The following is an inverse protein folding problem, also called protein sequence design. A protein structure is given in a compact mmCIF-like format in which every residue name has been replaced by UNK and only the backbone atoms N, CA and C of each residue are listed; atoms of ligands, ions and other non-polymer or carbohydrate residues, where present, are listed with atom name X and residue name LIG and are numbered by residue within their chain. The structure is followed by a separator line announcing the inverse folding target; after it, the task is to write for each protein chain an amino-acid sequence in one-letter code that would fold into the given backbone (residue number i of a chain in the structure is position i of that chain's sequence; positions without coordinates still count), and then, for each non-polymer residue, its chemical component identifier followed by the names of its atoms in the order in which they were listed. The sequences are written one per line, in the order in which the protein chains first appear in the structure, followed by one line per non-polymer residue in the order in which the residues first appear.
data_IF_558088629937
#
_entry.id   IF_558088629937
#
_cell.length_a   1.000
_cell.length_b   1.000
_cell.length_c   1.000
_cell.angle_alpha   90.00
_cell.angle_beta   90.00
_cell.angle_gamma   90.00
#
_symmetry.space_group_name_H-M   'P 1'
#
loop_
_entity.id
_entity.type
_entity.pdbx_description
1 polymer ?
#
# COMPACT_ATOMS: atom_id res chain seq x y z
N UNK A 1 20.97 7.17 17.27
CA UNK A 1 20.06 6.25 16.93
C UNK A 1 18.89 6.75 17.30
N UNK A 2 17.69 7.70 15.98
CA UNK A 2 16.93 8.54 16.27
C UNK A 2 15.69 7.32 16.83
N UNK A 3 14.94 7.78 17.93
CA UNK A 3 13.73 7.04 18.71
C UNK A 3 12.94 6.82 17.32
N UNK A 4 12.63 5.74 17.72
CA UNK A 4 11.06 5.10 17.02
C UNK A 4 10.16 6.03 16.98
N UNK A 5 9.85 6.35 15.81
CA UNK A 5 8.55 6.81 15.50
C UNK A 5 7.36 6.40 15.65
N UNK A 6 6.55 6.64 17.48
CA UNK A 6 4.91 6.02 17.14
C UNK A 6 3.95 6.27 16.57
N UNK A 7 3.10 5.01 16.16
CA UNK A 7 2.56 5.60 15.02
C UNK A 7 1.11 5.37 15.90
N UNK A 8 0.20 5.80 15.93
CA UNK A 8 -1.46 5.58 16.40
C UNK A 8 -1.90 5.12 15.88
N UNK A 9 -2.54 3.95 16.22
CA UNK A 9 -3.41 2.58 15.69
C UNK A 9 -4.57 4.03 15.12
N UNK A 10 -5.33 3.65 13.90
CA UNK A 10 -5.91 3.91 13.36
C UNK A 10 -7.66 3.47 13.55
N UNK A 11 -8.70 4.50 13.80
CA UNK A 11 -10.16 3.93 14.56
C UNK A 11 -10.43 2.83 14.27
N UNK A 12 -10.59 2.61 12.55
CA UNK A 12 -10.72 1.30 12.18
C UNK A 12 -10.25 0.39 12.20
N UNK A 13 -8.73 0.30 12.62
CA UNK A 13 -7.94 -0.95 12.74
C UNK A 13 -9.11 -2.40 12.98
N UNK A 14 -8.80 -3.30 12.44
CA UNK A 14 -9.81 -4.69 12.66
C UNK A 14 -8.78 -5.13 13.56
N UNK A 15 -7.42 -5.42 13.80
CA UNK A 15 -6.65 -6.09 14.21
C UNK A 15 -6.44 -5.57 15.36
N UNK A 16 -6.74 -5.52 16.88
CA UNK A 16 -5.91 -5.13 18.15
C UNK A 16 -4.66 -5.79 18.16
N UNK A 17 -4.27 -6.76 18.08
CA UNK A 17 -2.75 -6.99 17.95
C UNK A 17 -1.77 -6.66 17.12
N UNK A 18 -2.16 -5.90 15.83
CA UNK A 18 -1.31 -5.71 15.45
C UNK A 18 -0.38 -4.39 15.83
N UNK A 19 1.05 -4.16 15.58
CA UNK A 19 1.24 -2.76 15.82
C UNK A 19 1.36 -2.10 14.53
N UNK A 20 1.19 -0.58 14.82
CA UNK A 20 1.43 -0.23 13.68
C UNK A 20 2.72 0.52 13.45
N UNK A 21 2.93 -0.08 12.14
CA UNK A 21 4.38 0.93 11.58
C UNK A 21 4.90 1.96 10.70
N UNK A 22 3.61 2.20 10.13
CA UNK A 22 3.21 3.71 9.95
C UNK A 22 2.00 3.78 9.10
N UNK A 23 1.21 4.90 9.25
CA UNK A 23 -0.10 5.39 8.53
C UNK A 23 0.03 6.88 7.93
N UNK A 24 -0.77 6.92 6.87
CA UNK A 24 -1.22 8.04 6.24
C UNK A 24 -2.17 8.84 7.20
N UNK A 25 -2.76 10.02 7.25
CA UNK A 25 -3.97 10.77 7.58
C UNK A 25 -4.02 10.07 9.40
N UNK A 26 -3.44 10.45 10.00
CA UNK A 26 -3.28 9.95 11.50
C UNK A 26 -3.47 11.45 12.73
N UNK A 27 -4.97 11.84 13.86
CA UNK A 27 -5.12 12.47 14.61
C UNK A 27 -6.53 13.06 14.52
N UNK A 28 -7.12 12.76 13.68
CA UNK A 28 -8.74 12.96 13.40
C UNK A 28 -9.21 12.32 13.47
N UNK A 29 -10.99 12.29 13.34
CA UNK A 29 -11.99 11.60 13.04
C UNK A 29 -12.26 11.54 11.13
N UNK A 30 -11.82 10.57 10.69
CA UNK A 30 -12.53 11.16 8.86
C UNK A 30 -13.75 11.89 9.08
N UNK A 31 -13.05 12.76 7.39
CA UNK A 31 -14.63 13.20 7.05
C UNK A 31 -14.76 12.32 6.13
N UNK A 32 -16.49 12.30 6.05
CA UNK A 32 -17.48 11.51 4.68
C UNK A 32 -16.17 11.79 3.46
N UNK A 33 -15.68 10.65 2.90
CA UNK A 33 -14.51 10.92 1.31
C UNK A 33 -13.32 10.49 1.95
N UNK A 34 -12.76 10.71 3.81
CA UNK A 34 -11.34 9.93 3.49
C UNK A 34 -10.86 8.70 2.98
N UNK A 35 -9.98 8.50 2.58
CA UNK A 35 -9.17 7.02 2.53
C UNK A 35 -8.16 7.06 3.63
N UNK A 36 -7.48 5.82 3.79
CA UNK A 36 -6.27 6.30 5.11
C UNK A 36 -5.74 4.75 4.38
N UNK A 37 -4.53 4.43 4.40
CA UNK A 37 -3.48 3.51 4.82
C UNK A 37 -2.48 3.64 5.86
N UNK A 38 -2.81 2.53 5.97
CA UNK A 38 -1.89 2.07 7.64
C UNK A 38 -0.96 0.46 7.19
N UNK A 39 -0.12 0.36 7.45
CA UNK A 39 0.76 -0.88 7.84
C UNK A 39 1.35 -0.98 9.44
N UNK A 40 1.07 -2.01 9.21
CA UNK A 40 1.30 -2.28 10.72
C UNK A 40 2.13 -4.10 10.87
N UNK A 41 2.68 -4.13 12.57
CA UNK A 41 3.29 -5.50 12.20
C UNK A 41 2.06 -6.26 12.83
N UNK A 42 2.02 -7.53 12.71
CA UNK A 42 1.47 -8.50 13.72
C UNK A 42 2.05 -9.40 14.81
N UNK A 43 1.85 -9.37 16.00
CA UNK A 43 2.36 -9.79 16.73
C UNK A 43 2.51 -11.39 17.08
N UNK A 44 2.23 -12.21 16.04
CA UNK A 44 2.51 -13.48 15.89
C UNK A 44 2.06 -13.60 14.13
N UNK A 45 2.85 -14.50 13.50
CA UNK A 45 2.74 -14.93 11.87
C UNK A 45 1.52 -15.77 11.49
N UNK A 46 0.57 -15.15 10.38
CA UNK A 46 -0.33 -16.34 9.93
C UNK A 46 0.49 -17.28 9.00
N UNK A 47 0.40 -18.74 8.57
CA UNK A 47 0.79 -19.44 8.39
C UNK A 47 -0.33 -20.20 7.78
N UNK A 48 -0.18 -20.36 6.25
CA UNK A 48 -1.02 -21.40 5.50
C UNK A 48 -0.55 -21.63 4.03
N UNK A 49 -1.49 -22.78 3.66
CA UNK A 49 -0.94 -23.72 2.20
C UNK A 49 -2.15 -23.11 1.24
N UNK A 50 -1.60 -22.62 0.27
CA UNK A 50 -2.72 -22.80 -1.26
C UNK A 50 -1.77 -23.07 -2.22
N UNK A 51 -3.03 -24.12 -3.10
CA UNK A 51 -2.00 -24.98 -4.68
C UNK A 51 -0.74 -25.09 -4.14
N UNK A 52 -0.58 -25.42 -3.04
CA UNK A 52 1.39 -26.14 -2.84
C UNK A 52 2.30 -25.10 -2.69
N UNK A 53 2.04 -23.82 -2.60
CA UNK A 53 2.53 -22.97 -2.22
C UNK A 53 2.23 -22.85 0.23
N UNK A 54 3.33 -22.50 0.22
CA UNK A 54 3.68 -22.10 2.03
C UNK A 54 3.50 -20.55 1.41
N UNK A 55 2.74 -19.86 2.57
CA UNK A 55 2.47 -18.53 3.04
C UNK A 55 2.79 -17.87 4.43
N UNK A 56 4.03 -17.51 4.62
CA UNK A 56 4.06 -16.95 5.92
C UNK A 56 3.71 -15.50 5.90
N UNK A 57 2.96 -14.70 6.56
CA UNK A 57 2.60 -12.90 6.54
C UNK A 57 2.73 -12.73 8.09
N UNK A 58 3.42 -12.12 8.52
CA UNK A 58 4.07 -11.25 9.78
C UNK A 58 3.14 -9.44 9.56
N UNK A 59 3.08 -9.53 8.38
CA UNK A 59 2.51 -7.97 8.07
C UNK A 59 1.08 -7.57 7.54
N UNK A 60 0.88 -6.36 8.04
CA UNK A 60 -0.38 -6.34 7.52
C UNK A 60 -0.61 -4.47 6.63
N UNK A 61 -1.14 -4.59 5.26
CA UNK A 61 -1.39 -3.54 5.19
C UNK A 61 -2.53 -3.58 4.93
N UNK A 62 -3.66 -2.04 5.59
CA UNK A 62 -4.53 -1.40 5.75
C UNK A 62 -5.40 -0.45 4.51
N UNK A 63 -6.02 -0.43 3.60
CA UNK A 63 -6.64 0.22 3.20
C UNK A 63 -8.13 0.49 3.55
N UNK A 64 -8.64 1.80 4.25
CA UNK A 64 -9.80 1.88 4.48
C UNK A 64 -10.24 3.27 3.31
N UNK A 65 -11.31 3.15 2.75
CA UNK A 65 -12.17 3.91 1.59
C UNK A 65 -13.60 3.65 1.77
N UNK A 66 -14.39 4.99 1.83
CA UNK A 66 -15.86 4.73 1.90
C UNK A 66 -16.50 4.25 1.39
N UNK A 67 -16.17 3.47 0.40
CA UNK A 67 -16.90 2.87 -0.70
C UNK A 67 -16.82 1.25 0.08
N UNK A 68 -15.83 1.08 -0.09
CA UNK A 68 -15.75 -1.05 0.54
C UNK A 68 -14.87 -0.77 2.03
N UNK A 69 -15.50 -0.07 3.04
CA UNK A 69 -14.60 0.31 4.10
C UNK A 69 -13.11 -0.50 4.46
N UNK A 70 -12.93 -1.41 4.95
CA UNK A 70 -11.14 -1.65 5.57
C UNK A 70 -11.24 -3.11 4.34
N UNK A 71 -10.30 -2.70 3.72
CA UNK A 71 -9.52 -3.93 3.15
C UNK A 71 -8.32 -4.31 3.91
N UNK A 72 -7.74 -5.33 4.38
CA UNK A 72 -7.00 -5.46 4.64
C UNK A 72 -6.45 -6.27 4.36
N UNK A 73 -4.83 -6.35 3.66
CA UNK A 73 -3.92 -7.28 3.27
C UNK A 73 -3.14 -7.99 3.68
N UNK A 74 -2.69 -9.37 4.31
CA UNK A 74 -1.72 -9.75 4.97
C UNK A 74 -0.64 -10.25 4.34
N UNK A 75 0.93 -9.37 4.41
CA UNK A 75 1.24 -9.51 3.91
C UNK A 75 2.75 -10.30 4.44
N UNK A 76 4.12 -10.29 3.88
CA UNK A 76 5.42 -10.34 4.64
C UNK A 76 5.94 -9.24 4.13
N UNK A 77 7.37 -8.94 4.35
CA UNK A 77 8.60 -8.16 4.10
C UNK A 77 8.80 -8.07 2.21
N UNK A 78 8.91 -8.99 1.45
CA UNK A 78 8.87 -9.75 0.37
C UNK A 78 8.38 -8.98 -0.71
N UNK A 79 6.51 -9.07 -0.07
CA UNK A 79 5.41 -8.70 -0.48
C UNK A 79 5.40 -7.20 -0.74
N UNK A 80 6.07 -6.48 0.44
CA UNK A 80 6.09 -4.78 0.29
C UNK A 80 7.79 -4.32 -0.58
N UNK A 81 8.75 -5.16 -0.49
CA UNK A 81 9.76 -4.96 -1.46
C UNK A 81 9.17 -5.37 -3.05
N UNK A 82 8.46 -5.93 -2.88
CA UNK A 82 7.67 -6.57 -4.19
C UNK A 82 6.68 -4.88 -5.00
N UNK A 83 6.11 -4.34 -3.93
CA UNK A 83 5.17 -3.82 -4.14
C UNK A 83 5.97 -2.11 -4.68
N UNK A 84 6.63 -2.22 -4.11
CA UNK A 84 7.61 -0.83 -4.40
C UNK A 84 8.34 -1.18 -5.92
N UNK A 85 8.89 -2.17 -6.26
CA UNK A 85 9.51 -2.14 -7.59
C UNK A 85 8.22 -2.41 -8.74
N UNK A 86 6.99 -2.80 -8.02
CA UNK A 86 5.99 -3.34 -9.15
C UNK A 86 5.78 -1.44 -9.32
N UNK A 87 4.85 -0.81 -8.73
CA UNK A 87 4.63 0.56 -8.49
C UNK A 87 5.67 1.37 -9.33
N UNK A 88 7.44 1.61 -9.27
CA UNK A 88 8.31 2.26 -9.71
C UNK A 88 8.26 1.56 -11.38
N UNK A 89 7.86 0.54 -11.34
CA UNK A 89 7.86 -0.42 -13.01
C UNK A 89 6.69 0.69 -13.48
N UNK A 90 5.61 0.70 -13.36
CA UNK A 90 4.53 0.80 -14.06
C UNK A 90 4.35 2.14 -13.68
N UNK A 91 5.00 3.09 -13.26
CA UNK A 91 4.93 4.62 -13.30
C UNK A 91 5.74 5.15 -14.48
N UNK A 92 7.20 4.04 -14.39
CA UNK A 92 8.10 4.55 -15.66
C UNK A 92 7.32 3.69 -17.26
N UNK A 93 6.73 3.15 -16.60
CA UNK A 93 6.08 3.17 -17.74
C UNK A 93 4.94 3.21 -18.71
N UNK A 94 4.19 4.28 -17.74
CA UNK A 94 3.37 5.58 -17.86
C UNK A 94 4.04 6.27 -18.22
N UNK A 95 5.24 6.94 -17.95
CA UNK A 95 5.55 8.10 -18.67
C UNK A 95 5.88 8.15 -20.04
N UNK A 96 6.81 6.97 -19.97
CA UNK A 96 6.76 6.55 -21.74
C UNK A 96 6.09 6.69 -22.50
N UNK A 97 4.88 5.67 -22.49
CA UNK A 97 3.51 5.71 -22.65
C UNK A 97 3.12 7.31 -23.23
N UNK A 98 3.12 7.67 -22.04
CA UNK A 98 2.63 9.87 -22.30
C UNK A 98 3.27 10.39 -22.86
N UNK A 99 4.69 9.95 -22.85
CA UNK A 99 6.04 11.26 -23.96
C UNK A 99 5.91 10.64 -25.31
N UNK A 100 5.41 9.53 -25.34
CA UNK A 100 5.42 8.84 -26.85
C UNK A 100 4.10 9.61 -27.46
N UNK A 101 2.65 9.61 -26.68
CA UNK A 101 1.51 10.24 -27.21
C UNK A 101 2.04 11.74 -27.50
N UNK A 102 2.31 12.39 -26.17
CA UNK A 102 2.73 13.93 -26.74
C UNK A 102 3.61 14.33 -28.05
N UNK A 103 4.62 13.15 -28.13
CA UNK A 103 5.96 13.28 -29.35
C UNK A 103 4.63 13.39 -30.64
N UNK A 104 4.04 12.51 -30.64
CA UNK A 104 3.07 12.30 -32.23
C UNK A 104 1.76 13.54 -32.32
N UNK A 105 1.43 14.04 -30.83
CA UNK A 105 1.00 15.49 -31.28
C UNK A 105 1.43 16.91 -31.37
N UNK A 106 2.76 16.53 -31.76
CA UNK A 106 3.19 17.88 -31.47
C UNK A 106 3.64 18.08 -33.77
N UNK A 107 3.00 19.54 -33.69
CA UNK A 107 2.74 19.85 -34.76
C UNK A 107 3.75 19.94 -35.94
N UNK A 108 4.48 19.59 -36.21
CA UNK A 108 5.29 19.35 -37.40
C UNK A 108 5.89 18.11 -38.21
N UNK A 109 5.50 17.18 -38.46
CA UNK A 109 5.77 15.97 -39.35
C UNK A 109 4.96 16.48 -40.28
N UNK A 110 5.77 16.97 -41.39
CA UNK A 110 5.29 16.80 -42.50
C UNK A 110 6.22 15.76 -43.47
N UNK A 111 5.93 15.06 -44.30
CA UNK A 111 6.84 13.63 -45.12
C UNK A 111 7.76 14.13 -45.67
#
# INVERSE_FOLDING_TARGET
MSEPEEFTRPWCCPEPRCTPVWNYQVGVAPTPGDSFVCFGEMAKPVAFSYDGSEHVNDLNHCDYTPLKGVIRWQENEDDWVGVQRFYAAALRKLKARRATVTSLCAPGGEP
#
